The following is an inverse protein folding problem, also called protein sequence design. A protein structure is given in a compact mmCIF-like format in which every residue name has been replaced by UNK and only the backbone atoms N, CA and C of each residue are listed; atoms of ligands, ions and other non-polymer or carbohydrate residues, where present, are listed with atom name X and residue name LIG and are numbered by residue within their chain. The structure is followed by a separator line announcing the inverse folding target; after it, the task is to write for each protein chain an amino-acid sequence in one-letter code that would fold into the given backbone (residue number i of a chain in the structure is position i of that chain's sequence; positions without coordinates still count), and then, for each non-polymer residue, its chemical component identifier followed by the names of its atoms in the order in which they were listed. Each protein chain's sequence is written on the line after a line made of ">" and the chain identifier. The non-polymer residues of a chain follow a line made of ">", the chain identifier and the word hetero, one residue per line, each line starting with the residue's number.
data_IF_399447102543
#
_entry.id   IF_399447102543
#
_cell.length_a   1.000
_cell.length_b   1.000
_cell.length_c   1.000
_cell.angle_alpha   90.00
_cell.angle_beta   90.00
_cell.angle_gamma   90.00
#
_symmetry.space_group_name_H-M   'P 1'
#
loop_
_entity.id
_entity.type
_entity.pdbx_description
1 polymer ?
#
# COMPACT_ATOMS: atom_id res chain seq x y z
N UNK A 1 26.37 -9.83 25.47
CA UNK A 1 25.07 -9.99 25.45
C UNK A 1 24.20 -10.09 24.45
N UNK A 2 23.47 -11.36 24.80
CA UNK A 2 22.78 -12.24 23.24
C UNK A 2 21.11 -11.37 23.48
N UNK A 3 21.45 -10.02 22.49
CA UNK A 3 19.87 -9.87 22.89
C UNK A 3 18.84 -11.32 22.29
N UNK A 4 18.20 -11.73 23.08
CA UNK A 4 17.32 -12.78 23.02
C UNK A 4 16.36 -12.30 22.02
N UNK A 5 16.17 -11.82 20.81
CA UNK A 5 14.80 -12.05 20.25
C UNK A 5 13.58 -12.48 20.55
N UNK A 6 12.33 -11.76 21.18
CA UNK A 6 11.30 -12.57 21.73
C UNK A 6 10.52 -12.91 20.11
N UNK A 7 10.09 -14.33 20.33
CA UNK A 7 9.34 -14.74 19.43
C UNK A 7 8.12 -14.11 19.07
N UNK A 8 7.76 -13.57 17.56
CA UNK A 8 6.38 -13.05 18.22
C UNK A 8 5.38 -13.68 16.46
N UNK A 9 4.08 -13.18 16.52
CA UNK A 9 3.58 -14.19 15.44
C UNK A 9 4.14 -13.14 14.43
N UNK A 10 3.15 -13.45 13.16
CA UNK A 10 3.50 -13.06 11.44
C UNK A 10 1.92 -11.99 11.92
N UNK A 11 1.34 -11.89 12.72
CA UNK A 11 0.60 -10.89 12.53
C UNK A 11 1.19 -9.83 13.43
N UNK A 12 2.08 -9.45 14.67
CA UNK A 12 2.56 -8.86 15.18
C UNK A 12 3.70 -8.26 14.21
N UNK A 13 4.31 -9.41 13.71
CA UNK A 13 5.43 -8.80 12.61
C UNK A 13 4.91 -7.78 11.34
N UNK A 14 3.50 -8.79 11.39
CA UNK A 14 2.89 -7.49 10.21
C UNK A 14 2.73 -5.98 10.74
N UNK A 15 1.61 -5.94 11.77
CA UNK A 15 1.26 -4.50 12.03
C UNK A 15 2.90 -3.83 12.94
N UNK A 16 4.10 -4.40 13.31
CA UNK A 16 5.33 -3.88 13.38
C UNK A 16 5.62 -2.96 11.99
N UNK A 17 5.78 -3.96 11.12
CA UNK A 17 6.14 -3.43 9.73
C UNK A 17 5.34 -2.59 9.00
N UNK A 18 3.66 -2.17 9.63
CA UNK A 18 3.39 -1.25 9.85
C UNK A 18 3.31 -0.06 9.90
N UNK A 19 4.32 -0.19 11.19
CA UNK A 19 4.82 0.70 12.02
C UNK A 19 5.93 1.61 11.60
N UNK A 20 6.57 0.79 11.19
CA UNK A 20 7.95 1.10 10.44
C UNK A 20 8.21 1.92 9.26
N UNK A 21 7.12 1.56 8.50
CA UNK A 21 6.11 1.95 7.34
C UNK A 21 5.31 3.69 7.56
N UNK A 22 5.37 4.07 9.01
CA UNK A 22 4.81 4.98 9.33
C UNK A 22 3.29 5.64 9.28
N UNK A 23 2.71 4.02 9.23
CA UNK A 23 1.20 4.22 9.17
C UNK A 23 0.39 4.62 10.49
N UNK A 24 0.09 5.97 9.96
CA UNK A 24 -1.10 6.67 11.48
C UNK A 24 -2.81 5.96 11.38
N UNK A 25 -2.83 5.21 10.42
CA UNK A 25 -4.29 4.78 10.06
C UNK A 25 -4.27 3.61 9.17
N UNK A 26 -5.28 2.63 9.97
CA UNK A 26 -5.53 1.51 9.16
C UNK A 26 -7.20 1.61 8.92
N UNK A 27 -7.82 1.34 7.76
CA UNK A 27 -9.37 0.84 7.63
C UNK A 27 -9.35 -0.75 7.27
N UNK A 28 -10.30 -1.12 7.99
CA UNK A 28 -10.96 -2.37 8.26
C UNK A 28 -12.01 -3.19 8.62
N UNK A 29 -12.38 -4.56 8.54
CA UNK A 29 -13.16 -5.01 8.87
C UNK A 29 -12.90 -6.41 9.69
N UNK A 30 -13.17 -6.47 11.08
CA UNK A 30 -12.39 -7.86 11.53
C UNK A 30 -12.92 -9.34 10.83
N UNK A 31 -12.05 -9.65 11.18
CA UNK A 31 -12.59 -11.13 10.52
C UNK A 31 -11.32 -11.60 11.14
N UNK A 32 -11.81 -13.42 10.81
CA UNK A 32 -11.33 -14.39 11.39
C UNK A 32 -10.12 -14.74 10.80
N UNK A 33 -9.77 -14.74 9.68
CA UNK A 33 -8.61 -14.48 8.63
C UNK A 33 -7.48 -14.06 8.66
N UNK A 34 -7.45 -12.80 9.73
CA UNK A 34 -6.72 -11.91 9.93
C UNK A 34 -6.51 -11.42 11.78
N UNK A 35 -6.84 -12.18 12.07
CA UNK A 35 -7.26 -12.05 13.43
C UNK A 35 -6.10 -11.67 14.62
N UNK A 36 -4.74 -12.56 14.46
CA UNK A 36 -3.41 -12.25 14.89
C UNK A 36 -3.26 -10.53 14.51
N UNK A 37 -3.76 -10.33 13.26
CA UNK A 37 -3.39 -8.72 12.88
C UNK A 37 -4.19 -7.94 13.16
N UNK A 38 -5.53 -8.45 14.11
CA UNK A 38 -6.29 -6.98 14.93
C UNK A 38 -5.87 -7.20 16.36
N UNK A 39 -5.45 -8.06 16.82
CA UNK A 39 -4.85 -8.73 17.83
C UNK A 39 -3.65 -7.58 18.28
N UNK A 40 -3.22 -7.52 17.34
CA UNK A 40 -1.66 -6.64 17.27
C UNK A 40 -1.88 -5.22 17.23
N UNK A 41 -2.85 -4.98 16.50
CA UNK A 41 -3.65 -3.32 16.26
C UNK A 41 -4.19 -3.07 17.55
N UNK A 42 -4.74 -3.99 18.46
CA UNK A 42 -5.59 -3.21 19.33
C UNK A 42 -4.35 -3.12 20.51
N UNK A 43 -3.21 -3.66 20.84
CA UNK A 43 -2.24 -3.28 21.52
C UNK A 43 -1.34 -2.19 20.89
N UNK A 44 -1.15 -1.63 19.66
CA UNK A 44 -0.28 -0.90 18.92
C UNK A 44 -0.97 0.57 18.95
N UNK A 45 -0.24 1.47 20.11
CA UNK A 45 -0.61 2.65 20.22
C UNK A 45 -0.12 3.91 18.90
N UNK A 46 0.29 3.74 18.32
CA UNK A 46 0.85 4.81 16.91
C UNK A 46 -0.45 4.26 16.08
N UNK A 47 -1.10 3.36 16.24
CA UNK A 47 -1.76 2.92 14.53
C UNK A 47 -3.40 3.19 15.52
N UNK A 48 -3.99 3.88 14.55
CA UNK A 48 -4.98 3.89 14.87
C UNK A 48 -6.35 2.89 13.63
N UNK A 49 -7.06 2.35 14.39
CA UNK A 49 -7.46 1.00 13.30
C UNK A 49 -8.65 2.38 13.61
N UNK A 50 -9.65 2.52 12.50
CA UNK A 50 -11.03 2.60 12.20
C UNK A 50 -11.89 1.06 11.06
N UNK A 51 -12.38 1.45 12.02
CA UNK A 51 -13.37 -0.23 11.76
C UNK A 51 -14.67 0.35 10.99
N UNK A 52 -14.59 -0.58 9.45
CA UNK A 52 -15.87 -0.22 8.75
C UNK A 52 -17.19 -1.29 8.94
N UNK A 53 -18.16 -0.89 7.99
CA UNK A 53 -19.39 -1.72 7.96
C UNK A 53 -19.11 -2.83 6.64
N UNK A 54 -17.93 -2.55 5.93
CA UNK A 54 -17.52 -3.51 4.24
C UNK A 54 -16.61 -2.75 3.64
N UNK A 55 -15.36 -3.51 3.53
CA UNK A 55 -14.39 -3.31 3.11
C UNK A 55 -14.03 -2.72 1.65
N UNK A 56 -15.19 -2.67 1.01
CA UNK A 56 -15.17 -1.42 -0.22
C UNK A 56 -15.00 0.19 0.32
N UNK A 57 -16.12 0.17 1.24
CA UNK A 57 -16.29 1.70 2.09
C UNK A 57 -15.03 1.86 2.79
N UNK A 58 -14.44 0.75 3.57
CA UNK A 58 -12.81 0.72 4.04
C UNK A 58 -11.15 1.25 2.85
N UNK A 59 -11.74 0.63 1.65
CA UNK A 59 -10.69 0.84 0.34
C UNK A 59 -10.89 2.51 -0.04
N UNK A 60 -12.25 2.72 -0.05
CA UNK A 60 -12.60 4.38 -0.68
C UNK A 60 -12.11 5.22 0.68
N UNK A 61 -12.06 4.76 1.66
CA UNK A 61 -11.46 5.46 3.11
C UNK A 61 -9.85 5.45 2.53
N UNK A 62 -9.60 4.05 2.68
CA UNK A 62 -7.95 4.46 2.18
C UNK A 62 -7.16 5.26 1.25
N UNK A 63 -8.36 5.05 -0.48
CA UNK A 63 -7.80 5.78 -1.43
C UNK A 63 -8.00 7.27 -1.37
N UNK A 64 -8.97 7.96 0.00
CA UNK A 64 -9.40 9.26 0.13
C UNK A 64 -8.44 9.70 0.79
N UNK A 65 -7.62 9.06 1.74
CA UNK A 65 -6.48 9.20 2.62
C UNK A 65 -5.26 9.33 2.06
N UNK A 66 -4.96 8.49 1.31
CA UNK A 66 -3.96 8.51 0.03
C UNK A 66 -3.91 9.81 -0.41
N UNK A 67 -4.82 9.87 -1.46
CA UNK A 67 -4.97 11.40 -1.95
C UNK A 67 -4.85 12.97 -1.06
N UNK A 68 -5.45 12.91 0.14
CA UNK A 68 -5.00 14.17 1.16
C UNK A 68 -3.97 14.03 1.51
N UNK A 69 -3.51 13.22 2.39
CA UNK A 69 -2.56 12.95 2.92
C UNK A 69 -0.81 12.86 2.09
N UNK A 70 -0.68 12.38 1.00
CA UNK A 70 0.34 12.02 0.08
C UNK A 70 0.85 10.83 0.48
N UNK A 71 0.27 10.09 1.68
CA UNK A 71 0.90 8.63 2.78
C UNK A 71 0.17 7.74 1.39
N UNK A 72 0.84 6.52 2.07
CA UNK A 72 0.07 5.12 1.32
C UNK A 72 -1.16 5.03 2.37
N UNK A 73 -2.64 4.79 1.60
CA UNK A 73 -3.46 4.50 2.13
C UNK A 73 -3.73 2.74 2.46
N UNK A 74 -3.87 2.29 3.81
CA UNK A 74 -4.12 1.05 4.26
C UNK A 74 -5.46 0.09 4.40
N UNK A 75 -5.93 -0.66 3.92
CA UNK A 75 -6.96 -1.26 4.51
C UNK A 75 -6.47 -3.07 4.57
N UNK A 76 -7.25 -3.60 5.55
CA UNK A 76 -7.32 -4.78 6.59
C UNK A 76 -8.38 -5.11 5.72
N UNK A 77 -8.63 -6.27 4.95
CA UNK A 77 -9.71 -7.03 4.78
C UNK A 77 -9.61 -8.73 5.98
N UNK A 78 -10.88 -8.48 6.84
CA UNK A 78 -10.33 -9.71 7.81
C UNK A 78 -11.01 -11.32 7.40
N UNK A 79 -11.62 -11.32 6.26
CA UNK A 79 -11.64 -12.52 5.91
C UNK A 79 -11.48 -12.76 4.20
N UNK A 80 -10.59 -14.38 4.42
CA UNK A 80 -10.80 -14.62 2.52
C UNK A 80 -11.79 -14.76 1.53
N UNK A 81 -11.61 -14.49 0.85
CA UNK A 81 -12.79 -15.18 -0.24
C UNK A 81 -14.16 -13.58 -0.29
N UNK A 82 -15.27 -13.40 1.01
CA UNK A 82 -15.65 -12.39 0.67
C UNK A 82 -15.55 -11.21 0.89
N UNK A 83 -14.32 -11.13 2.01
CA UNK A 83 -13.84 -10.22 2.38
C UNK A 83 -12.76 -9.05 1.77
N UNK A 84 -12.11 -10.21 1.07
CA UNK A 84 -11.07 -10.01 0.07
C UNK A 84 -11.81 -9.39 -1.38
N UNK A 85 -12.91 -9.99 -2.01
CA UNK A 85 -14.23 -9.46 -3.27
C UNK A 85 -14.32 -8.04 -2.61
N UNK A 86 -14.80 -7.74 -1.59
CA UNK A 86 -15.17 -6.49 -1.22
C UNK A 86 -14.14 -5.50 -1.40
N UNK A 87 -12.56 -5.64 -1.64
CA UNK A 87 -11.87 -4.41 -1.59
C UNK A 87 -11.55 -4.45 -3.23
N UNK A 88 -11.95 -5.04 -3.82
CA UNK A 88 -11.76 -5.35 -5.58
C UNK A 88 -12.42 -3.75 -6.38
N UNK A 89 -13.58 -3.08 -5.92
CA UNK A 89 -14.06 -1.83 -6.31
C UNK A 89 -13.19 -0.69 -5.91
N UNK A 90 -13.22 -0.68 -4.45
CA UNK A 90 -12.13 0.29 -4.18
C UNK A 90 -10.52 0.25 -4.45
N UNK A 91 -10.19 -0.81 -4.76
CA UNK A 91 -8.57 -1.03 -5.12
C UNK A 91 -8.69 -0.71 -6.96
N UNK A 92 -9.66 -1.00 -8.06
CA UNK A 92 -9.32 -0.80 -9.16
C UNK A 92 -10.37 0.73 -9.49
N UNK A 93 -11.12 1.05 -8.49
CA UNK A 93 -10.64 2.66 -8.32
C UNK A 93 -9.16 3.39 -8.05
N UNK A 94 -8.72 2.38 -7.25
CA UNK A 94 -7.29 2.84 -6.68
C UNK A 94 -6.38 3.27 -7.45
N UNK A 95 -6.33 2.47 -8.71
CA UNK A 95 -5.24 1.95 -9.73
C UNK A 95 -5.83 3.23 -10.44
N UNK A 96 -7.29 3.49 -10.89
CA UNK A 96 -7.25 4.42 -12.30
C UNK A 96 -7.36 5.42 -11.76
N UNK A 97 -7.04 5.95 -10.24
CA UNK A 97 -6.50 7.38 -9.70
C UNK A 97 -5.10 7.60 -9.72
N UNK A 98 -4.52 6.25 -9.23
CA UNK A 98 -2.79 5.94 -9.28
C UNK A 98 -2.83 6.74 -7.59
N UNK A 99 -3.85 5.97 -7.16
CA UNK A 99 -3.28 6.26 -5.22
C UNK A 99 -3.11 5.12 -4.93
N UNK A 100 -1.60 5.65 -4.03
CA UNK A 100 -0.96 4.62 -3.93
C UNK A 100 -2.09 3.95 -2.23
N UNK A 101 -2.69 2.81 -2.29
CA UNK A 101 -3.35 1.97 -1.61
C UNK A 101 -2.46 0.60 -1.64
N UNK A 102 -2.40 0.44 0.05
CA UNK A 102 -1.57 -0.66 0.32
C UNK A 102 -3.18 -2.03 0.72
N UNK A 103 -3.41 -2.56 0.15
CA UNK A 103 -4.67 -3.99 0.34
C UNK A 103 -4.18 -4.99 1.24
N UNK A 104 -4.47 -5.50 2.41
CA UNK A 104 -4.07 -6.58 3.28
C UNK A 104 -5.50 -7.32 3.42
N UNK A 105 -4.86 -8.76 2.76
CA UNK A 105 -6.29 -9.32 2.54
C UNK A 105 -6.18 -10.89 3.46
N UNK A 106 -6.89 -11.39 4.19
CA UNK A 106 -6.65 -12.58 5.02
C UNK A 106 -6.54 -13.18 3.48
N UNK A 107 -6.22 -15.04 3.73
CA UNK A 107 -6.22 -15.62 2.90
C UNK A 107 -6.49 -17.46 3.76
N UNK A 108 -7.11 -18.50 3.05
CA UNK A 108 -7.27 -19.39 3.74
C UNK A 108 -5.21 -20.13 3.53
N UNK A 109 -5.62 -20.79 4.40
CA UNK A 109 -4.09 -21.72 5.25
C UNK A 109 -3.27 -22.37 3.75
N UNK A 110 -2.02 -22.07 3.72
CA UNK A 110 -1.28 -22.77 2.48
C UNK A 110 -1.19 -23.84 2.80
N UNK A 111 -1.51 -24.77 3.66
CA UNK A 111 -2.10 -26.60 4.18
C UNK A 111 -3.44 -27.19 3.14
N UNK A 112 -4.44 -25.92 2.61
CA UNK A 112 -5.61 -26.44 2.78
C UNK A 112 -5.38 -26.30 1.14
N UNK A 113 -6.07 -27.25 0.40
CA UNK A 113 -6.15 -26.98 -1.19
C UNK A 113 -7.41 -25.91 -1.29
N UNK A 114 -7.39 -25.03 -2.17
CA UNK A 114 -8.46 -24.28 -2.63
C UNK A 114 -9.62 -24.41 -2.73
N UNK A 115 -10.21 -25.25 -3.31
CA UNK A 115 -11.03 -25.87 -3.75
C UNK A 115 -12.15 -26.63 -2.13
N UNK A 116 -11.32 -26.82 -1.36
CA UNK A 116 -11.48 -27.61 0.03
C UNK A 116 -11.72 -26.32 0.77
N UNK A 117 -11.19 -25.37 0.73
CA UNK A 117 -10.97 -24.59 2.04
C UNK A 117 -12.17 -23.58 2.27
N UNK A 118 -12.70 -23.01 3.52
CA UNK A 118 -13.51 -22.09 3.56
C UNK A 118 -13.64 -21.07 3.12
N UNK A 119 -14.11 -20.41 2.31
CA UNK A 119 -14.26 -19.07 1.70
C UNK A 119 -12.83 -19.49 0.55
N UNK A 120 -12.23 -20.83 -0.15
CA UNK A 120 -11.09 -20.08 -0.86
C UNK A 120 -11.78 -19.28 -1.99
N UNK A 121 -10.23 -18.64 -2.45
CA UNK A 121 -10.48 -18.09 -3.76
C UNK A 121 -9.30 -17.93 -4.34
N UNK A 122 -8.55 -17.82 -5.74
CA UNK A 122 -7.48 -17.34 -6.19
C UNK A 122 -7.41 -15.75 -6.24
N UNK A 123 -7.38 -15.36 -4.82
CA UNK A 123 -7.00 -13.98 -4.47
C UNK A 123 -5.90 -13.03 -5.73
N UNK A 124 -5.04 -14.30 -5.60
CA UNK A 124 -3.85 -13.85 -6.24
C UNK A 124 -4.31 -13.21 -7.98
N UNK A 125 -4.54 -14.43 -8.77
CA UNK A 125 -5.46 -13.97 -10.06
C UNK A 125 -6.87 -12.65 -9.89
N UNK A 126 -7.17 -12.43 -8.59
CA UNK A 126 -8.62 -11.76 -8.85
C UNK A 126 -7.66 -10.08 -8.70
N UNK A 127 -6.33 -10.15 -7.65
CA UNK A 127 -5.94 -8.44 -7.52
C UNK A 127 -4.92 -8.42 -8.69
N UNK A 128 -4.09 -9.28 -9.68
CA UNK A 128 -3.26 -9.38 -10.28
C UNK A 128 -3.50 -8.36 -11.33
N UNK A 129 -4.64 -7.68 -12.25
CA UNK A 129 -4.72 -7.10 -13.04
C UNK A 129 -5.74 -5.34 -12.71
N UNK A 130 -5.53 -5.34 -11.26
CA UNK A 130 -6.34 -3.87 -10.40
C UNK A 130 -4.88 -3.72 -9.97
N UNK A 131 -3.93 -4.36 -9.59
CA UNK A 131 -2.67 -4.02 -8.83
C UNK A 131 -2.01 -3.43 -9.44
N UNK A 132 -0.49 -2.76 -8.51
CA UNK A 132 0.73 -2.66 -9.51
C UNK A 132 0.99 -4.05 -9.51
N UNK A 133 1.14 -4.82 -8.21
CA UNK A 133 1.97 -6.12 -7.81
C UNK A 133 0.77 -6.39 -6.93
N UNK A 134 0.46 -8.53 -6.99
CA UNK A 134 -0.05 -9.16 -5.48
C UNK A 134 0.67 -9.78 -5.28
N UNK A 135 0.88 -10.22 -3.72
CA UNK A 135 1.75 -10.97 -3.26
C UNK A 135 0.94 -11.74 -2.09
N UNK A 136 1.53 -13.55 -2.88
CA UNK A 136 0.59 -14.75 -1.64
C UNK A 136 2.22 -15.03 -0.81
N UNK A 137 1.82 -14.97 0.85
CA UNK A 137 3.06 -15.04 1.17
C UNK A 137 2.96 -16.02 1.90
N UNK A 138 3.92 -17.10 1.32
CA UNK A 138 4.41 -18.75 1.75
C UNK A 138 5.27 -19.00 2.94
N UNK A 139 5.96 -17.91 3.94
CA UNK A 139 6.88 -17.89 4.59
C UNK A 139 6.49 -16.78 5.45
N UNK A 140 6.25 -16.99 7.16
CA UNK A 140 6.04 -15.98 8.13
C UNK A 140 7.16 -14.85 7.77
N UNK A 141 8.79 -15.76 7.86
CA UNK A 141 9.73 -15.16 8.15
C UNK A 141 10.03 -13.70 6.67
N UNK A 142 9.37 -13.67 5.58
CA UNK A 142 9.20 -12.72 4.74
C UNK A 142 7.81 -11.61 4.92
N UNK A 143 7.10 -12.25 6.32
CA UNK A 143 6.49 -10.99 6.22
C UNK A 143 6.70 -9.22 6.04
N UNK A 144 7.63 -9.06 6.74
CA UNK A 144 8.28 -7.54 6.91
C UNK A 144 8.84 -7.07 5.37
N UNK A 145 9.39 -8.00 4.93
CA UNK A 145 9.96 -7.45 3.57
C UNK A 145 8.95 -7.06 2.79
N UNK A 146 7.91 -8.49 2.17
CA UNK A 146 7.07 -7.92 1.25
C UNK A 146 6.15 -6.63 2.07
N UNK A 147 5.47 -6.93 3.19
CA UNK A 147 5.10 -5.43 3.34
C UNK A 147 6.24 -4.01 3.01
N UNK A 148 7.16 -4.13 3.21
CA UNK A 148 7.96 -2.90 2.69
C UNK A 148 8.29 -2.66 1.38
N UNK A 149 8.42 -3.84 0.55
CA UNK A 149 8.42 -3.85 -0.70
C UNK A 149 6.79 -3.07 -1.35
N UNK A 150 5.78 -4.06 -0.63
CA UNK A 150 4.44 -3.07 -1.08
C UNK A 150 4.29 -1.61 -0.87
N UNK A 151 4.99 -1.34 -0.20
CA UNK A 151 5.23 0.29 0.48
C UNK A 151 5.64 1.13 -0.48
N UNK A 152 7.12 0.24 -0.91
CA UNK A 152 7.94 1.23 -1.99
C UNK A 152 6.90 1.04 -3.30
N UNK A 153 6.66 0.17 -3.74
CA UNK A 153 6.15 -0.14 -5.00
C UNK A 153 4.71 0.78 -5.06
N UNK A 154 4.03 0.82 -3.92
CA UNK A 154 2.71 1.65 -3.95
C UNK A 154 3.01 3.07 -4.37
N UNK A 155 4.32 3.39 -3.75
CA UNK A 155 4.85 4.72 -3.87
C UNK A 155 5.82 5.17 -4.98
N UNK A 156 6.22 4.15 -5.51
CA UNK A 156 7.41 4.59 -6.94
C UNK A 156 6.33 5.46 -8.22
N UNK A 157 6.87 6.25 -8.44
CA UNK A 157 6.29 6.82 -9.84
C UNK A 157 5.33 5.71 -10.76
N UNK A 158 4.76 6.56 -10.91
CA UNK A 158 3.00 6.43 -11.65
C UNK A 158 2.34 5.26 -10.46
N UNK A 159 2.26 5.82 -9.00
CA UNK A 159 1.46 5.20 -7.88
C UNK A 159 0.72 4.49 -8.51
N UNK A 160 0.18 3.61 -7.46
CA UNK A 160 -1.02 2.99 -6.97
C UNK A 160 -1.77 1.62 -6.28
N UNK A 161 -2.04 1.03 -6.22
CA UNK A 161 -2.34 -0.33 -5.00
C UNK A 161 -1.72 -0.81 -5.17
N UNK A 162 -1.29 -1.96 -4.93
CA UNK A 162 -0.55 -3.36 -4.33
C UNK A 162 -1.82 -3.98 -3.34
N UNK A 163 -1.73 -5.09 -3.33
CA UNK A 163 -2.23 -6.31 -2.54
C UNK A 163 -1.01 -7.71 -1.97
N UNK A 164 -1.50 -7.79 -0.28
CA UNK A 164 -0.93 -8.83 0.49
C UNK A 164 -1.94 -9.69 0.63
N UNK A 165 -1.76 -10.89 -0.28
CA UNK A 165 -2.47 -12.11 0.74
C UNK A 165 -1.60 -12.88 1.92
N UNK A 166 -1.97 -12.43 2.98
CA UNK A 166 -1.60 -13.11 4.36
C UNK A 166 -2.59 -14.25 4.62
N UNK A 167 -2.03 -15.62 4.55
CA UNK A 167 -2.49 -17.24 4.90
C UNK A 167 -2.30 -16.92 6.24
N UNK A 168 -3.71 -17.56 6.94
CA UNK A 168 -3.96 -17.52 8.25
C UNK A 168 -2.81 -18.20 8.98
N UNK A 169 -2.96 -19.62 8.80
CA UNK A 169 -1.36 -19.94 9.07
C UNK A 169 0.56 -19.35 9.29
N UNK A 170 -0.07 -18.94 8.68
CA UNK A 170 1.43 -17.70 7.97
C UNK A 170 0.70 -16.09 9.21
N UNK A 171 0.11 -16.12 9.51
CA UNK A 171 -0.11 -15.11 10.39
C UNK A 171 0.20 -15.72 12.11
N UNK A 172 -0.52 -16.63 11.67
CA UNK A 172 -0.71 -17.60 13.11
C UNK A 172 1.00 -18.06 13.96
N UNK A 173 1.66 -18.29 12.53
CA UNK A 173 2.89 -18.83 12.60
C UNK A 173 4.25 -18.20 13.46
N UNK A 174 4.71 -18.55 14.74
CA UNK A 174 5.56 -17.58 15.61
C UNK A 174 6.88 -18.01 15.05
N UNK A 175 7.40 -16.43 15.14
CA UNK A 175 8.98 -17.04 14.73
C UNK A 175 9.87 -15.42 15.15
N UNK A 176 10.95 -15.46 15.03
CA UNK A 176 12.34 -14.20 15.36
C UNK A 176 12.28 -13.16 13.91
N UNK A 177 11.80 -12.40 13.91
CA UNK A 177 11.58 -11.35 12.64
C UNK A 177 12.80 -10.05 13.21
N UNK A 178 13.45 -9.44 11.62
CA UNK A 178 14.05 -9.11 11.57
C UNK A 178 13.28 -7.41 10.91
N UNK A 179 13.26 -6.71 11.72
CA UNK A 179 12.19 -5.59 11.71
C UNK A 179 13.10 -4.35 11.62
N UNK A 180 13.93 -3.94 10.47
CA UNK A 180 14.46 -2.37 10.77
C UNK A 180 13.84 -1.14 10.91
N UNK A 181 13.51 -0.32 12.01
CA UNK A 181 12.72 0.50 12.33
C UNK A 181 12.91 1.91 11.95
N UNK A 182 14.22 1.83 11.49
CA UNK A 182 14.81 3.58 11.42
C UNK A 182 14.43 4.23 10.30
N UNK A 183 13.96 3.63 8.95
CA UNK A 183 13.52 4.61 8.17
C UNK A 183 12.43 3.69 7.48
N UNK A 184 11.33 4.50 6.91
CA UNK A 184 9.99 3.65 6.00
C UNK A 184 10.83 3.30 4.53
N UNK A 185 10.25 2.52 4.05
CA UNK A 185 10.85 1.64 2.71
C UNK A 185 10.69 2.97 1.60
N UNK A 186 10.12 3.90 1.32
CA UNK A 186 9.56 4.82 0.57
C UNK A 186 9.87 6.33 0.74
N UNK A 187 9.97 7.14 0.05
CA UNK A 187 10.41 8.80 0.10
C UNK A 187 9.00 9.42 -0.07
N UNK A 188 8.49 10.12 0.33
CA UNK A 188 7.45 11.18 0.08
C UNK A 188 7.01 11.60 -1.13
N UNK A 189 8.48 12.28 -1.49
CA UNK A 189 8.99 12.90 -2.49
C UNK A 189 9.42 12.59 -4.29
N UNK A 190 9.06 12.94 -4.95
CA UNK A 190 9.76 11.96 -6.10
C UNK A 190 10.77 12.84 -6.21
N UNK A 191 12.62 12.04 -6.45
CA UNK A 191 13.58 13.08 -6.49
C UNK A 191 14.31 12.57 -7.59
N UNK A 192 12.96 12.07 -8.52
CA UNK A 192 13.44 11.86 -9.73
C UNK A 192 13.59 13.32 -10.64
N UNK A 193 14.68 13.61 -11.09
CA UNK A 193 15.71 15.11 -11.67
C UNK A 193 15.39 14.50 -13.04
N UNK A 194 14.57 15.27 -14.10
CA UNK A 194 14.80 15.12 -16.02
C UNK A 194 16.53 15.57 -16.35
N UNK A 195 16.39 14.99 -17.11
CA UNK A 195 17.67 15.00 -18.17
C UNK A 195 18.21 16.65 -18.41
N UNK A 196 19.42 17.26 -17.73
CA UNK A 196 19.39 18.60 -18.02
C UNK A 196 19.46 19.05 -19.49
N UNK A 197 19.93 18.19 -20.43
CA UNK A 197 20.07 18.52 -22.07
C UNK A 197 18.69 18.97 -22.52
N UNK A 198 17.86 17.83 -21.90
CA UNK A 198 16.17 17.49 -22.28
C UNK A 198 15.23 18.85 -21.73
N UNK A 199 15.96 19.13 -20.66
CA UNK A 199 15.26 20.41 -19.66
C UNK A 199 15.77 21.14 -20.88
N UNK A 200 16.69 21.72 -21.35
CA UNK A 200 17.09 22.59 -21.57
C UNK A 200 16.85 22.44 -23.42
N UNK A 201 16.71 21.70 -24.13
CA UNK A 201 16.16 21.44 -25.57
C UNK A 201 14.42 22.06 -25.25
N UNK A 202 13.43 21.48 -24.28
CA UNK A 202 12.38 21.70 -24.21
C UNK A 202 12.22 23.38 -23.67
N UNK A 203 12.87 23.81 -23.09
CA UNK A 203 12.82 25.52 -22.84
C UNK A 203 13.25 26.42 -23.97
N UNK A 204 14.25 26.08 -24.73
CA UNK A 204 14.13 26.54 -26.08
C UNK A 204 12.89 26.25 -26.90
N UNK A 205 11.65 25.40 -27.08
CA UNK A 205 11.11 24.68 -27.94
C UNK A 205 9.86 26.17 -27.21
N UNK A 206 9.81 26.14 -25.92
CA UNK A 206 8.55 26.35 -25.09
C UNK A 206 8.87 28.31 -25.26
N UNK A 207 10.14 29.09 -25.42
CA UNK A 207 10.50 30.14 -25.57
C UNK A 207 10.45 30.75 -27.04
N UNK A 208 10.53 30.04 -27.90
CA UNK A 208 9.99 29.95 -29.77
C UNK A 208 8.46 29.96 -30.03
N UNK A 209 7.69 29.57 -28.84
CA UNK A 209 6.13 29.34 -29.27
C UNK A 209 5.71 30.69 -29.02
N UNK A 210 4.50 30.98 -29.93
CA UNK A 210 4.26 32.00 -30.18
C UNK A 210 2.82 31.96 -29.48
N UNK A 211 2.40 30.89 -29.63
CA UNK A 211 1.11 30.18 -28.22
C UNK A 211 1.48 29.04 -27.96
N UNK A 212 0.79 28.31 -26.54
CA UNK A 212 1.18 27.35 -26.00
C UNK A 212 -0.12 27.27 -24.71
N UNK A 213 -0.01 25.98 -24.34
CA UNK A 213 -0.99 25.47 -23.21
C UNK A 213 -0.75 24.46 -22.75
N UNK A 214 -0.52 24.79 -21.25
CA UNK A 214 0.00 23.88 -20.11
C UNK A 214 -1.19 23.25 -19.72
N UNK A 215 -0.59 21.30 -20.02
CA UNK A 215 -1.92 20.45 -19.47
C UNK A 215 -1.17 19.77 -17.89
N UNK A 216 -1.85 20.79 -17.22
CA UNK A 216 -1.11 19.90 -16.06
C UNK A 216 -1.86 18.75 -15.37
N UNK A 217 -1.47 17.54 -15.50
CA UNK A 217 -1.91 15.87 -15.35
C UNK A 217 -1.85 15.81 -13.82
N UNK A 218 -3.05 14.66 -13.38
CA UNK A 218 -2.81 14.28 -11.84
C UNK A 218 -1.23 13.73 -11.14
N UNK A 219 -0.14 13.84 -12.04
CA UNK A 219 1.28 13.67 -11.87
C UNK A 219 1.34 15.15 -10.69
N UNK A 220 1.42 16.03 -10.83
CA UNK A 220 1.92 17.00 -10.76
C UNK A 220 1.65 17.49 -8.89
N UNK A 221 0.41 16.52 -8.76
CA UNK A 221 -0.46 16.17 -7.29
C UNK A 221 0.98 15.93 -6.37
N UNK A 222 1.61 14.80 -6.38
CA UNK A 222 2.33 14.34 -5.93
C UNK A 222 3.96 14.67 -5.63
N UNK A 223 3.65 15.76 -6.49
CA UNK A 223 5.02 16.57 -6.48
C UNK A 223 5.56 17.65 -5.45
N UNK A 224 3.87 17.95 -4.97
CA UNK A 224 3.06 19.47 -4.36
C UNK A 224 4.32 20.63 -4.86
N UNK A 225 4.62 20.31 -6.33
CA UNK A 225 5.45 21.16 -6.58
C UNK A 225 3.97 22.43 -7.65
N UNK A 226 3.28 22.51 -6.74
CA UNK A 226 1.75 22.99 -8.04
C UNK A 226 2.67 24.79 -8.49
N UNK A 227 3.12 25.32 -7.34
CA UNK A 227 3.66 26.60 -7.43
C UNK A 227 4.63 26.72 -8.42
N UNK A 228 5.35 25.99 -8.87
CA UNK A 228 6.44 25.99 -9.67
C UNK A 228 5.46 25.55 -11.22
N UNK A 229 4.49 25.13 -11.27
CA UNK A 229 3.66 25.07 -12.76
C UNK A 229 3.09 26.46 -13.03
N UNK A 230 2.48 26.99 -11.53
CA UNK A 230 2.27 28.19 -11.73
C UNK A 230 2.97 29.10 -12.88
N UNK A 231 4.46 29.25 -11.32
CA UNK A 231 5.54 30.64 -12.11
C UNK A 231 5.83 29.97 -13.50
N UNK A 232 5.96 28.69 -14.12
CA UNK A 232 6.21 28.92 -15.28
C UNK A 232 4.85 29.00 -16.31
N UNK A 233 3.69 29.54 -15.75
CA UNK A 233 2.41 30.00 -17.04
C UNK A 233 2.67 31.40 -16.65
N UNK A 234 3.46 31.94 -15.40
CA UNK A 234 3.48 33.19 -15.41
C UNK A 234 4.26 33.98 -16.13
N UNK A 235 5.81 33.74 -16.34
CA UNK A 235 6.56 33.45 -17.18
C UNK A 235 6.39 33.65 -18.29
N UNK A 236 5.18 32.76 -19.11
CA UNK A 236 5.53 32.24 -20.54
C UNK A 236 4.55 33.44 -21.12
#
# INVERSE_FOLDING_TARGET
>A
MIKHHRKITGGEAAVKSLKKEKVEHVFGLIGSATMEMFDALYHEKKIKFIGVRDERTGTHMADGYARASNKPGVIIAGQNGPGATNLVTGVAQAKAAFSPVVAIAGSYSTKDKMEDAFQGLDQQSLFTPITKKTWTVKNSKIIPNVISDAFSLAMKPRRGPVCVNLPRNILAATNTYKIDANKPSFESESTMRGNNEKIKKAAKIINQAKQFVIIAGGGIKYTAKYKEVIKLAELL
#
